data_IF_758195530364
#
_entry.id   IF_758195530364
#
_cell.length_a   1.000
_cell.length_b   1.000
_cell.length_c   1.000
_cell.angle_alpha   90.00
_cell.angle_beta   90.00
_cell.angle_gamma   90.00
#
_symmetry.space_group_name_H-M   'P 1'
#
loop_
_entity.id
_entity.type
_entity.pdbx_description
1 polymer ?
#
# COMPACT_ATOMS: atom_id res chain seq x y z
N UNK A 1 -47.99 -15.45 2.61
CA UNK A 1 -47.71 -14.14 2.68
C UNK A 1 -47.04 -13.67 2.33
N UNK A 2 -46.46 -13.06 1.08
CA UNK A 2 -44.71 -12.53 0.57
C UNK A 2 -44.51 -11.87 1.32
N UNK A 3 -43.29 -11.20 2.18
CA UNK A 3 -42.50 -10.37 2.61
C UNK A 3 -42.43 -9.16 1.30
N UNK A 4 -43.01 -8.28 1.37
CA UNK A 4 -42.49 -7.58 0.29
C UNK A 4 -41.61 -6.59 1.16
N UNK A 5 -40.00 -6.39 0.19
CA UNK A 5 -39.29 -5.43 0.78
C UNK A 5 -39.25 -4.23 0.69
N UNK A 6 -39.20 -3.28 2.09
CA UNK A 6 -40.13 -2.05 2.38
C UNK A 6 -38.87 -1.01 1.75
N UNK A 7 -37.54 -1.78 0.89
CA UNK A 7 -36.91 -0.76 0.24
C UNK A 7 -36.96 -1.14 -1.21
N UNK A 8 -36.80 -0.39 -2.15
CA UNK A 8 -36.38 -0.57 -3.76
C UNK A 8 -35.20 -1.59 -3.71
N UNK A 9 -35.03 -2.30 -4.28
CA UNK A 9 -33.70 -2.92 -5.41
C UNK A 9 -32.28 -1.70 -4.73
N UNK A 10 -33.04 -0.79 -5.45
CA UNK A 10 -31.71 0.27 -6.03
C UNK A 10 -31.40 0.79 -5.20
N UNK A 11 -31.98 0.91 -3.73
CA UNK A 11 -31.31 1.94 -2.36
C UNK A 11 -30.84 0.92 -1.79
N UNK A 12 -30.75 -0.45 -1.62
CA UNK A 12 -29.58 -0.88 -1.27
C UNK A 12 -28.75 -0.99 -2.08
N UNK A 13 -28.60 -1.25 -3.16
CA UNK A 13 -27.32 -1.52 -4.35
C UNK A 13 -26.61 0.22 -4.28
N UNK A 14 -27.29 0.96 -3.88
CA UNK A 14 -26.69 2.56 -3.83
C UNK A 14 -25.63 2.48 -2.40
N UNK A 15 -26.32 1.74 -1.58
CA UNK A 15 -25.61 2.10 -0.29
C UNK A 15 -24.30 1.11 -0.06
N UNK A 16 -24.87 -0.20 -0.74
CA UNK A 16 -23.60 -1.05 -0.86
C UNK A 16 -22.30 -0.68 -1.61
N UNK A 17 -22.25 0.17 -3.04
CA UNK A 17 -21.86 0.57 -3.79
C UNK A 17 -20.87 1.59 -3.07
N UNK A 18 -21.41 2.75 -2.28
CA UNK A 18 -20.91 3.82 -1.12
C UNK A 18 -20.34 3.03 -0.57
N UNK A 19 -21.12 2.08 0.12
CA UNK A 19 -19.75 1.27 1.18
C UNK A 19 -18.37 1.24 0.56
N UNK A 20 -18.61 0.14 -0.50
CA UNK A 20 -17.38 -0.23 -1.02
C UNK A 20 -16.68 1.26 -1.30
N UNK A 21 -16.88 2.11 -2.03
CA UNK A 21 -16.67 3.22 -1.89
C UNK A 21 -15.37 3.87 -1.07
N UNK A 22 -16.01 4.00 -0.02
CA UNK A 22 -15.11 4.11 0.83
C UNK A 22 -14.29 3.26 1.72
N UNK A 23 -14.67 2.06 1.97
CA UNK A 23 -13.68 0.95 2.17
C UNK A 23 -12.35 1.27 1.42
N UNK A 24 -12.72 1.40 -0.14
CA UNK A 24 -11.51 1.17 -0.90
C UNK A 24 -10.71 2.62 -0.90
N UNK A 25 -11.16 3.72 -0.67
CA UNK A 25 -10.82 5.04 0.15
C UNK A 25 -9.82 4.72 1.26
N UNK A 26 -10.88 4.31 2.03
CA UNK A 26 -9.87 3.37 3.64
C UNK A 26 -8.35 2.90 3.39
N UNK A 27 -8.66 1.82 2.46
CA UNK A 27 -7.71 1.11 2.11
C UNK A 27 -6.27 2.00 1.41
N UNK A 28 -6.83 2.45 0.19
CA UNK A 28 -5.54 3.08 -0.23
C UNK A 28 -4.86 4.73 0.77
N UNK A 29 -5.84 4.99 1.69
CA UNK A 29 -5.29 5.73 2.69
C UNK A 29 -3.82 4.98 3.33
N UNK A 30 -4.80 3.94 4.40
CA UNK A 30 -3.71 2.73 5.19
C UNK A 30 -2.64 2.70 4.07
N UNK A 31 -2.24 2.11 2.92
CA UNK A 31 -1.34 1.62 2.27
C UNK A 31 -0.51 2.97 1.88
N UNK A 32 -1.26 3.94 1.48
CA UNK A 32 -0.32 5.20 1.50
C UNK A 32 0.31 5.56 2.43
N UNK A 33 -0.06 5.35 3.86
CA UNK A 33 0.38 5.72 5.03
C UNK A 33 1.61 4.69 5.35
N UNK A 34 0.96 3.39 5.19
CA UNK A 34 2.53 2.31 5.80
C UNK A 34 3.67 2.29 4.27
N UNK A 35 3.01 2.71 3.04
CA UNK A 35 4.35 2.67 2.15
C UNK A 35 5.52 3.91 2.27
N UNK A 36 4.30 5.13 3.14
CA UNK A 36 5.28 6.16 3.49
C UNK A 36 6.32 5.68 4.60
N UNK A 37 5.46 5.40 5.51
CA UNK A 37 6.09 4.88 6.69
C UNK A 37 7.44 4.02 6.71
N UNK A 38 7.13 3.13 5.98
CA UNK A 38 8.08 1.87 5.49
C UNK A 38 9.67 2.83 4.59
N UNK A 39 8.75 3.03 3.86
CA UNK A 39 9.94 4.08 2.97
C UNK A 39 11.42 4.27 3.76
N UNK A 40 10.27 5.62 4.41
CA UNK A 40 10.96 6.58 5.47
C UNK A 40 11.60 5.11 6.36
N UNK A 41 11.53 4.23 6.89
CA UNK A 41 12.09 3.39 8.15
C UNK A 41 12.86 3.23 7.26
N UNK A 42 13.03 2.53 6.15
CA UNK A 42 14.15 2.24 4.78
C UNK A 42 15.46 3.04 5.10
N UNK A 43 14.99 4.60 5.14
CA UNK A 43 16.24 5.00 4.51
C UNK A 43 16.55 5.96 6.02
N UNK A 44 15.70 5.60 7.04
CA UNK A 44 16.23 6.30 8.55
C UNK A 44 17.65 5.12 8.88
N UNK A 45 17.40 4.10 8.43
CA UNK A 45 18.30 2.52 9.04
C UNK A 45 19.37 2.46 8.06
N UNK A 46 19.24 2.99 7.08
CA UNK A 46 20.61 2.59 6.08
C UNK A 46 22.01 2.47 7.14
N UNK A 47 23.05 1.89 6.43
CA UNK A 47 24.37 1.80 6.97
C UNK A 47 25.35 1.42 6.03
N UNK A 48 24.89 1.74 4.43
CA UNK A 48 25.57 1.84 3.48
C UNK A 48 26.64 3.36 3.12
N UNK A 49 27.44 3.51 2.78
CA UNK A 49 27.68 4.55 2.49
C UNK A 49 27.15 5.05 1.48
N UNK A 50 26.84 5.99 0.87
CA UNK A 50 25.71 6.38 -0.85
C UNK A 50 26.32 7.89 -1.19
N UNK A 51 26.81 7.60 -1.85
CA UNK A 51 27.82 8.42 -2.76
C UNK A 51 27.34 9.36 -3.60
N UNK A 52 26.29 9.00 -4.88
CA UNK A 52 25.41 9.37 -5.52
C UNK A 52 24.06 10.16 -4.59
N UNK A 53 23.79 9.68 -3.98
CA UNK A 53 22.69 9.62 -2.83
C UNK A 53 21.26 8.54 -4.36
N UNK A 54 21.60 8.27 -5.25
CA UNK A 54 20.99 7.38 -5.84
C UNK A 54 20.22 6.42 -5.47
N UNK A 55 21.15 5.41 -4.41
CA UNK A 55 20.26 4.17 -3.58
C UNK A 55 19.41 4.65 -2.75
N UNK A 56 19.49 5.47 -2.26
CA UNK A 56 18.72 5.79 -0.85
C UNK A 56 17.72 6.67 -1.91
N UNK A 57 17.42 7.55 -2.89
CA UNK A 57 16.36 8.15 -3.41
C UNK A 57 16.00 6.97 -4.33
N UNK A 58 16.22 5.63 -4.27
CA UNK A 58 15.30 4.71 -5.29
C UNK A 58 14.79 3.75 -4.42
N UNK A 59 14.81 4.53 -3.07
CA UNK A 59 13.70 3.61 -2.14
C UNK A 59 12.07 4.17 -2.18
N UNK A 60 11.33 3.94 -2.23
CA UNK A 60 10.00 4.15 -2.46
C UNK A 60 9.08 3.23 -2.16
N UNK A 61 7.90 3.47 -2.23
CA UNK A 61 6.46 2.56 -2.08
C UNK A 61 5.65 2.50 -3.34
N UNK A 62 5.15 1.91 -3.95
CA UNK A 62 3.92 1.82 -4.84
C UNK A 62 2.30 0.84 -4.09
N UNK A 63 1.66 1.81 -4.48
CA UNK A 63 0.19 1.27 -3.91
C UNK A 63 -0.18 0.70 -5.30
N UNK A 64 -0.72 -0.47 -5.52
CA UNK A 64 -0.89 -1.07 -6.67
C UNK A 64 -2.40 -2.09 -6.81
N UNK A 65 -3.60 -1.45 -7.37
CA UNK A 65 -5.02 -1.53 -7.43
C UNK A 65 -4.92 -2.53 -9.02
N UNK A 66 -5.16 -3.99 -8.71
CA UNK A 66 -5.60 -4.54 -10.32
C UNK A 66 -4.26 -4.76 -10.87
N UNK A 67 -3.58 -4.98 -10.61
CA UNK A 67 -2.02 -5.06 -11.51
C UNK A 67 -1.21 -3.64 -11.76
N UNK A 68 -2.06 -2.15 -11.46
CA UNK A 68 -1.68 -1.37 -11.91
C UNK A 68 -0.84 0.32 -10.75
N UNK A 69 -0.44 0.65 -10.85
CA UNK A 69 0.06 1.75 -9.50
C UNK A 69 -0.62 2.92 -9.56
N UNK A 70 -1.52 2.75 -8.74
CA UNK A 70 -2.27 4.01 -8.09
C UNK A 70 -1.52 5.09 -7.48
N UNK A 71 -0.60 5.03 -6.42
CA UNK A 71 0.42 6.31 -6.04
C UNK A 71 1.44 5.24 -5.95
N UNK A 72 3.00 6.34 -6.24
CA UNK A 72 4.44 5.93 -6.23
C UNK A 72 4.65 7.41 -5.12
N UNK A 73 5.35 6.92 -4.38
CA UNK A 73 6.37 7.79 -3.34
C UNK A 73 7.08 7.88 -2.98
N UNK A 74 8.32 8.12 -2.13
CA UNK A 74 8.98 8.06 -1.09
C UNK A 74 10.68 8.45 -1.69
N UNK A 75 10.93 8.74 -2.87
CA UNK A 75 11.99 9.57 -3.82
C UNK A 75 12.08 11.03 -2.78
N UNK A 76 13.02 10.99 -2.41
CA UNK A 76 13.66 12.39 -1.63
C UNK A 76 13.36 13.84 -2.79
N UNK A 77 14.00 13.19 -3.95
CA UNK A 77 14.22 14.49 -5.32
C UNK A 77 14.15 13.77 -6.26
N UNK A 78 14.07 14.55 -7.36
CA UNK A 78 13.80 13.77 -8.76
C UNK A 78 15.46 13.50 -9.02
N UNK A 79 15.67 12.40 -10.03
CA UNK A 79 17.05 12.28 -10.61
C UNK A 79 16.80 10.46 -10.55
N UNK A 80 18.08 9.99 -10.92
CA UNK A 80 18.20 8.82 -11.57
C UNK A 80 17.65 7.64 -10.35
N UNK A 81 17.91 7.95 -9.27
CA UNK A 81 17.20 7.12 -8.24
C UNK A 81 15.88 6.96 -8.10
N UNK A 82 15.42 8.13 -8.41
CA UNK A 82 13.46 8.04 -8.24
C UNK A 82 13.14 7.52 -9.44
N UNK A 83 13.66 7.21 -10.49
CA UNK A 83 13.56 6.97 -12.15
C UNK A 83 13.01 5.56 -11.95
N UNK A 84 14.45 4.64 -11.59
CA UNK A 84 14.87 3.48 -11.09
C UNK A 84 14.14 2.88 -10.14
N UNK A 85 13.57 3.68 -8.87
CA UNK A 85 12.70 2.83 -8.29
C UNK A 85 11.05 2.79 -8.92
N UNK A 86 10.85 4.08 -9.32
CA UNK A 86 9.17 3.80 -10.25
C UNK A 86 9.43 2.39 -11.33
N UNK A 87 10.88 2.88 -12.05
CA UNK A 87 10.51 1.44 -13.23
C UNK A 87 10.25 0.31 -12.05
N UNK A 88 11.47 0.24 -11.33
CA UNK A 88 11.01 -1.29 -10.53
C UNK A 88 9.66 -1.62 -10.29
N UNK A 89 8.98 -0.67 -9.80
CA UNK A 89 7.82 -0.74 -8.81
C UNK A 89 6.59 -0.81 -10.00
N UNK A 90 7.33 -0.40 -11.10
CA UNK A 90 5.85 -0.82 -12.38
C UNK A 90 5.98 -2.05 -12.92
N UNK A 91 7.54 -2.63 -12.58
CA UNK A 91 7.74 -4.32 -13.54
C UNK A 91 6.86 -4.66 -12.53
N UNK A 92 7.22 -4.69 -11.26
CA UNK A 92 6.68 -5.57 -10.42
C UNK A 92 5.10 -5.50 -9.94
N UNK A 93 4.61 -4.32 -9.91
CA UNK A 93 3.17 -4.20 -10.16
C UNK A 93 2.50 -4.57 -10.99
N UNK A 94 3.13 -5.10 -12.19
CA UNK A 94 2.41 -5.87 -13.15
C UNK A 94 2.02 -7.65 -12.89
N UNK A 95 2.75 -7.80 -12.11
CA UNK A 95 3.26 -9.30 -11.85
C UNK A 95 1.70 -9.75 -10.11
N UNK A 96 1.74 -8.34 -9.76
CA UNK A 96 0.91 -8.56 -8.35
C UNK A 96 -0.68 -9.16 -8.70
N UNK A 97 -0.87 -10.01 -7.54
CA UNK A 97 -2.05 -10.24 -7.44
C UNK A 97 -2.99 -9.98 -6.35
N UNK A 98 -4.52 -10.31 -6.92
CA UNK A 98 -5.28 -9.66 -5.72
C UNK A 98 -5.87 -7.58 -6.31
N UNK A 99 -6.94 -7.68 -5.35
CA UNK A 99 -7.20 -6.09 -5.81
C UNK A 99 -6.35 -5.14 -5.20
N UNK A 100 -5.45 -5.10 -4.00
CA UNK A 100 -4.83 -4.05 -3.63
C UNK A 100 -3.73 -4.97 -3.60
N UNK A 101 -2.28 -4.31 -3.28
CA UNK A 101 -0.64 -4.87 -2.92
C UNK A 101 0.05 -3.09 -2.16
N UNK A 102 0.94 -3.57 -1.36
CA UNK A 102 1.68 -2.50 -1.58
C UNK A 102 3.29 -3.11 -1.63
N UNK A 103 3.80 -2.23 -2.46
CA UNK A 103 5.14 -2.71 -2.85
C UNK A 103 6.23 -1.48 -2.39
N UNK A 104 7.17 -2.24 -1.54
CA UNK A 104 8.13 -1.28 -1.16
C UNK A 104 9.35 -2.19 -2.11
N UNK A 105 10.56 -0.64 -2.43
CA UNK A 105 11.28 -1.15 -4.02
C UNK A 105 12.32 -0.43 -3.21
N UNK A 106 13.57 -1.08 -3.99
CA UNK A 106 14.46 -0.05 -4.39
C UNK A 106 15.52 -0.59 -5.25
N UNK A 107 15.52 0.49 -6.37
CA UNK A 107 15.16 0.76 -8.08
C UNK A 107 16.81 1.03 -8.43
N UNK A 108 17.70 0.47 -7.58
CA UNK A 108 19.39 0.48 -8.16
C UNK A 108 19.51 -0.78 -8.31
N UNK A 109 20.33 -1.05 -9.54
CA UNK A 109 20.57 -2.58 -9.80
C UNK A 109 21.76 -3.14 -9.06
N UNK A 110 22.56 -2.27 -8.01
CA UNK A 110 23.10 -3.00 -6.97
C UNK A 110 22.36 -3.45 -5.80
N UNK A 111 21.42 -2.48 -5.56
CA UNK A 111 20.61 -2.78 -4.37
C UNK A 111 20.86 -3.95 -3.12
N UNK A 112 20.55 -5.13 -4.68
CA UNK A 112 20.22 -6.29 -4.07
C UNK A 112 21.95 -6.81 -3.44
N UNK A 113 22.70 -6.31 -3.99
CA UNK A 113 24.16 -6.53 -3.76
C UNK A 113 24.72 -6.00 -2.54
N UNK A 114 24.40 -4.52 -2.20
CA UNK A 114 25.06 -3.85 -1.14
C UNK A 114 23.54 -4.80 0.44
N UNK A 115 22.52 -5.44 0.12
CA UNK A 115 21.82 -6.13 1.21
C UNK A 115 22.85 -6.73 1.59
N UNK A 116 23.01 -8.03 -0.04
CA UNK A 116 23.81 -9.04 0.59
C UNK A 116 25.29 -9.06 1.17
N UNK A 117 26.14 -7.88 1.14
CA UNK A 117 26.89 -7.69 1.76
C UNK A 117 26.31 -7.08 3.47
N UNK A 118 25.27 -7.67 4.04
CA UNK A 118 25.04 -6.75 5.30
C UNK A 118 24.54 -5.79 5.08
N UNK A 119 24.22 -4.84 4.64
CA UNK A 119 24.11 -3.57 4.72
C UNK A 119 22.32 -3.37 4.48
N UNK A 120 21.84 -2.42 4.85
CA UNK A 120 20.70 -2.37 5.86
C UNK A 120 19.96 -1.26 3.98
N UNK A 121 19.17 -1.96 3.23
CA UNK A 121 18.53 -1.24 1.78
C UNK A 121 16.75 -1.70 2.63
N UNK A 122 16.50 -2.59 2.12
CA UNK A 122 15.14 -2.57 2.31
C UNK A 122 14.32 -3.52 3.02
N UNK A 123 15.52 -4.79 3.91
CA UNK A 123 15.19 -5.25 5.04
C UNK A 123 14.61 -5.05 5.95
N UNK A 124 15.22 -3.76 7.25
CA UNK A 124 14.39 -3.22 8.26
C UNK A 124 12.67 -2.94 7.96
N UNK A 125 12.62 -2.28 6.44
CA UNK A 125 11.03 -2.45 6.43
C UNK A 125 10.55 -2.97 5.50
N UNK A 126 11.03 -4.47 5.41
CA UNK A 126 10.89 -5.78 5.45
C UNK A 126 9.97 -6.73 6.76
N UNK A 127 10.89 -6.65 7.41
CA UNK A 127 10.73 -7.23 8.87
C UNK A 127 9.72 -6.06 9.86
N UNK A 128 9.90 -4.73 9.44
CA UNK A 128 8.83 -4.04 10.52
C UNK A 128 7.78 -4.28 9.76
N UNK A 129 7.12 -4.60 8.92
CA UNK A 129 5.60 -4.38 7.47
C UNK A 129 5.30 -5.95 7.72
N UNK A 130 6.40 -6.57 8.53
CA UNK A 130 5.56 -8.24 8.72
C UNK A 130 4.52 -7.89 10.04
N UNK A 131 5.23 -6.94 11.06
CA UNK A 131 4.32 -6.21 12.36
C UNK A 131 3.45 -5.49 11.69
N UNK A 132 3.38 -4.70 10.93
CA UNK A 132 2.64 -3.49 11.04
C UNK A 132 1.51 -4.07 10.13
N UNK A 133 1.81 -4.60 9.19
CA UNK A 133 0.78 -5.03 8.00
C UNK A 133 -0.85 -5.88 8.22
N UNK A 134 -0.10 -6.44 8.91
CA UNK A 134 -1.40 -7.56 9.81
C UNK A 134 -2.03 -6.54 10.70
N UNK A 135 -1.66 -5.64 11.37
CA UNK A 135 -2.48 -4.80 12.54
C UNK A 135 -2.90 -3.81 11.66
N UNK A 136 -2.32 -3.22 10.53
CA UNK A 136 -3.18 -2.43 9.78
C UNK A 136 -4.46 -2.92 9.02
N UNK A 137 -4.10 -4.13 8.29
CA UNK A 137 -5.58 -4.76 8.21
C UNK A 137 -6.42 -5.04 9.16
N UNK A 138 -5.93 -5.61 10.53
CA UNK A 138 -7.09 -6.03 11.41
C UNK A 138 -8.20 -4.58 11.36
N UNK A 139 -7.22 -3.45 11.84
CA UNK A 139 -7.71 -2.44 12.06
C UNK A 139 -8.77 -1.94 10.69
N UNK A 140 -8.47 -2.04 9.94
CA UNK A 140 -8.91 -2.01 8.52
C UNK A 140 -10.52 -3.09 8.50
N UNK A 141 -10.14 -4.06 8.68
CA UNK A 141 -11.43 -5.31 9.18
C UNK A 141 -12.35 -4.59 10.21
N UNK A 142 -12.24 -4.34 11.19
CA UNK A 142 -12.88 -3.68 12.12
C UNK A 142 -14.07 -2.67 12.01
N UNK A 143 -13.32 -1.59 11.16
CA UNK A 143 -13.95 -0.66 10.61
C UNK A 143 -15.03 -0.70 9.48
N UNK A 144 -14.73 -1.80 8.92
CA UNK A 144 -15.85 -2.63 7.76
C UNK A 144 -16.44 -3.05 8.64
N UNK A 145 -16.27 -4.03 9.68
CA UNK A 145 -17.53 -4.65 9.99
C UNK A 145 -18.40 -3.57 10.88
N UNK A 146 -17.94 -3.01 11.69
CA UNK A 146 -18.48 -2.10 12.35
C UNK A 146 -19.91 -1.25 11.55
N UNK A 147 -19.08 -0.46 10.42
CA UNK A 147 -19.79 -0.33 9.40
C UNK A 147 -20.86 -0.51 8.87
N UNK A 148 -20.17 -2.09 8.41
CA UNK A 148 -21.42 -2.97 7.53
C UNK A 148 -22.88 -3.22 8.62
N UNK A 149 -22.47 -3.13 9.74
CA UNK A 149 -23.48 -3.56 10.96
C UNK A 149 -24.24 -2.19 11.15
N UNK A 150 -23.67 -0.96 11.16
CA UNK A 150 -24.49 0.02 11.20
C UNK A 150 -25.29 0.24 9.87
N UNK A 151 -24.99 0.10 8.74
CA UNK A 151 -25.83 -0.10 7.77
C UNK A 151 -26.95 -0.81 7.27
N UNK A 152 -26.73 -2.63 7.44
CA UNK A 152 -27.82 -3.19 8.24
C UNK A 152 -28.33 -2.88 9.16
N UNK A 153 -28.45 -2.39 10.18
CA UNK A 153 -29.60 -2.28 11.53
C UNK A 153 -30.21 -0.69 11.32
N UNK A 154 -29.71 0.44 10.03
CA UNK A 154 -30.55 1.10 9.95
C UNK A 154 -31.24 0.71 8.89
N UNK A 155 -31.46 -0.49 8.46
CA UNK A 155 -32.36 -0.76 7.60
C UNK A 155 -33.11 -1.54 7.47
N UNK A 156 -32.98 -1.82 8.77
CA UNK A 156 -34.14 -2.83 9.74
C UNK A 156 -35.16 -2.13 9.91
#
# INVERSE_FOLDING_TARGET
>A
MGITPKFGNGAVEQQIEAFQQRLDKATLYMLNYLGESLASYAKDRHNYTDRTGNLTNSIGYAVVRNSKIVTYGGAIQPGEGASEGLKIATEMANNCQGTFSLLIVAGMNYAAYVEAKGYNVILPSELKAKADFPAAMQRLSAMAKSKAQQIFNANL
#
